data_IF_444714652224
#
_entry.id   IF_444714652224
#
_cell.length_a   1.000
_cell.length_b   1.000
_cell.length_c   1.000
_cell.angle_alpha   90.00
_cell.angle_beta   90.00
_cell.angle_gamma   90.00
#
_symmetry.space_group_name_H-M   'P 1'
#
loop_
_entity.id
_entity.type
_entity.pdbx_description
1 polymer ?
#
# COMPACT_ATOMS: atom_id res chain seq x y z
N UNK A 1 15.35 25.99 8.54
CA UNK A 1 16.65 24.74 7.92
C UNK A 1 15.45 23.95 8.66
N UNK A 2 15.07 23.25 6.97
CA UNK A 2 14.39 21.45 7.55
C UNK A 2 14.54 20.51 8.89
N UNK A 3 13.61 20.00 9.08
CA UNK A 3 14.01 19.13 10.84
C UNK A 3 14.91 18.13 9.90
N UNK A 4 15.70 16.86 10.93
CA UNK A 4 16.73 16.18 10.81
C UNK A 4 15.60 15.15 10.32
N UNK A 5 14.22 14.77 10.75
CA UNK A 5 13.42 13.54 10.70
C UNK A 5 12.90 14.28 9.17
N UNK A 6 12.60 15.56 8.54
CA UNK A 6 12.21 15.56 7.56
C UNK A 6 13.24 15.53 5.72
N UNK A 7 14.61 15.77 6.32
CA UNK A 7 15.33 15.45 5.59
C UNK A 7 15.77 13.81 5.24
N UNK A 8 15.83 13.61 6.13
CA UNK A 8 16.15 11.45 6.10
C UNK A 8 14.90 11.36 5.80
N UNK A 9 13.55 11.57 5.83
CA UNK A 9 12.62 11.39 5.10
C UNK A 9 12.81 11.23 4.06
N UNK A 10 13.02 12.82 3.16
CA UNK A 10 12.72 13.12 1.84
C UNK A 10 13.93 12.21 0.77
N UNK A 11 15.25 11.68 1.87
CA UNK A 11 15.90 10.87 0.99
C UNK A 11 15.54 9.55 1.19
N UNK A 12 14.88 9.23 2.21
CA UNK A 12 14.13 7.86 2.16
C UNK A 12 13.21 7.08 0.75
N UNK A 13 12.33 8.44 1.11
CA UNK A 13 11.14 8.41 -0.07
C UNK A 13 11.67 8.59 -1.82
N UNK A 14 13.17 9.22 -2.06
CA UNK A 14 13.89 9.40 -2.89
C UNK A 14 14.09 8.01 -3.63
N UNK A 15 14.44 7.48 -2.47
CA UNK A 15 14.54 5.92 -2.85
C UNK A 15 13.71 5.24 -3.11
N UNK A 16 12.87 4.86 -2.02
CA UNK A 16 11.76 4.15 -2.22
C UNK A 16 10.77 4.45 -3.30
N UNK A 17 10.42 5.79 -4.00
CA UNK A 17 10.23 6.08 -5.50
C UNK A 17 10.61 6.04 -6.72
N UNK A 18 12.12 5.63 -6.13
CA UNK A 18 12.89 6.16 -7.34
C UNK A 18 12.53 7.48 -8.32
N UNK A 19 12.40 8.53 -7.48
CA UNK A 19 11.98 9.99 -7.81
C UNK A 19 13.06 11.01 -6.93
N UNK A 20 13.58 11.92 -7.70
CA UNK A 20 13.98 13.19 -6.34
C UNK A 20 12.94 13.36 -5.77
N UNK A 21 13.13 13.28 -4.61
CA UNK A 21 12.01 14.27 -3.60
C UNK A 21 12.77 15.14 -2.14
N UNK A 22 12.24 15.99 -2.21
CA UNK A 22 12.62 17.21 -1.04
C UNK A 22 12.09 17.49 -0.32
N UNK A 23 12.15 17.92 0.81
CA UNK A 23 11.53 18.35 1.87
C UNK A 23 10.68 19.74 1.60
N UNK A 24 9.64 19.54 2.28
CA UNK A 24 8.66 21.08 1.91
C UNK A 24 9.35 21.79 2.10
N UNK A 25 10.09 22.26 3.26
CA UNK A 25 11.32 23.55 3.41
C UNK A 25 12.10 24.02 2.29
N UNK A 26 12.85 23.10 1.40
CA UNK A 26 13.70 23.19 0.77
C UNK A 26 12.40 23.88 -0.89
N UNK A 27 11.37 22.48 -0.86
CA UNK A 27 10.82 23.61 -2.34
C UNK A 27 10.40 24.92 -1.66
N UNK A 28 9.97 25.11 -0.40
CA UNK A 28 9.66 26.88 -0.91
C UNK A 28 10.69 27.51 -0.72
N UNK A 29 12.00 27.09 -0.41
CA UNK A 29 13.39 27.99 -0.15
C UNK A 29 14.40 28.15 -1.44
N UNK A 30 13.92 27.11 -1.84
CA UNK A 30 15.10 26.83 -3.00
C UNK A 30 14.19 26.03 -4.49
N UNK A 31 13.58 27.32 -5.27
CA UNK A 31 13.06 26.90 -6.29
C UNK A 31 13.69 26.95 -6.96
N UNK A 32 14.46 26.08 -7.60
CA UNK A 32 15.41 25.83 -9.04
C UNK A 32 14.70 25.89 -10.44
N UNK A 33 14.92 26.92 -10.63
CA UNK A 33 14.72 27.12 -12.54
C UNK A 33 13.26 26.59 -13.46
N UNK A 34 13.91 26.00 -14.73
CA UNK A 34 12.81 25.38 -15.25
C UNK A 34 12.52 23.76 -14.75
N UNK A 35 12.75 23.59 -13.14
CA UNK A 35 12.21 22.38 -12.80
C UNK A 35 10.74 22.05 -12.34
N UNK A 36 9.94 20.85 -12.63
CA UNK A 36 8.75 20.90 -12.19
C UNK A 36 8.55 20.37 -10.80
N UNK A 37 7.82 20.88 -10.13
CA UNK A 37 7.37 20.18 -8.48
C UNK A 37 6.22 19.51 -8.82
N UNK A 38 6.53 18.80 -7.77
CA UNK A 38 4.69 18.19 -7.47
C UNK A 38 5.14 17.97 -6.42
N UNK A 39 3.77 17.50 -5.50
CA UNK A 39 3.30 17.48 -4.45
C UNK A 39 3.39 15.79 -4.25
N UNK A 40 4.45 15.33 -3.38
CA UNK A 40 4.28 13.72 -3.18
C UNK A 40 2.92 13.34 -2.49
N UNK A 41 1.72 12.50 -2.75
CA UNK A 41 0.90 12.19 -2.27
C UNK A 41 1.13 10.85 -1.38
N UNK A 42 0.99 11.17 -0.05
CA UNK A 42 1.33 10.50 0.90
C UNK A 42 0.35 9.05 1.14
N UNK A 43 -1.11 9.22 0.61
CA UNK A 43 -2.18 8.09 0.37
C UNK A 43 -1.81 7.03 -1.32
N UNK A 44 -1.58 7.54 -2.02
CA UNK A 44 -1.10 7.41 -3.21
C UNK A 44 0.42 6.18 -2.61
N UNK A 45 1.21 6.75 -2.08
CA UNK A 45 2.74 6.51 -1.93
C UNK A 45 2.44 5.23 -1.21
N UNK A 46 1.49 5.30 -0.16
CA UNK A 46 0.95 4.04 0.74
C UNK A 46 0.64 3.00 -0.48
N UNK A 47 -0.17 3.14 -1.27
CA UNK A 47 -0.96 2.29 -2.46
C UNK A 47 -0.34 1.24 -3.22
N UNK A 48 0.72 2.32 -3.52
CA UNK A 48 1.85 1.47 -4.18
C UNK A 48 2.82 0.78 -3.80
N UNK A 49 2.97 0.95 -2.24
CA UNK A 49 3.99 -0.26 -1.96
C UNK A 49 3.04 -1.62 -0.92
N UNK A 50 2.35 -1.26 -0.77
CA UNK A 50 1.02 -2.25 -0.40
C UNK A 50 0.81 -3.29 -1.35
N UNK A 51 1.91 -4.17 -1.80
CA UNK A 51 1.95 -5.42 -2.32
C UNK A 51 1.34 -6.43 -2.12
N UNK A 52 0.43 -6.46 -2.52
CA UNK A 52 -0.59 -7.99 -2.87
C UNK A 52 -0.13 -8.97 -3.72
N UNK A 53 -0.76 -9.99 -3.46
CA UNK A 53 -0.37 -11.16 -3.50
C UNK A 53 -0.96 -11.96 -4.32
N UNK A 54 -1.06 -12.97 -4.83
CA UNK A 54 -2.13 -14.27 -4.50
C UNK A 54 -2.07 -14.35 -3.42
N UNK A 55 -2.70 -15.77 -3.22
CA UNK A 55 -3.71 -16.53 -1.84
C UNK A 55 -4.36 -17.66 -2.16
N UNK A 56 -3.75 -18.86 -1.14
CA UNK A 56 -4.40 -20.53 -1.92
C UNK A 56 -5.21 -20.47 -1.97
N UNK A 57 -6.51 -20.77 -2.93
CA UNK A 57 -7.63 -21.14 -2.40
C UNK A 57 -7.77 -22.71 -3.06
N UNK A 58 -7.95 -23.85 -2.06
CA UNK A 58 -8.21 -25.12 -1.92
C UNK A 58 -9.98 -25.22 -2.31
N UNK A 59 -10.74 -24.39 -3.37
CA UNK A 59 -11.51 -25.16 -4.08
C UNK A 59 -11.62 -26.52 -4.61
N UNK A 60 -11.83 -27.43 -3.74
CA UNK A 60 -11.50 -29.02 -4.41
C UNK A 60 -12.34 -28.86 -5.57
N UNK A 61 -11.63 -29.17 -6.96
CA UNK A 61 -12.89 -29.69 -8.00
C UNK A 61 -14.09 -29.72 -7.57
N UNK A 62 -15.25 -29.07 -7.66
CA UNK A 62 -17.07 -29.33 -7.83
C UNK A 62 -16.17 -30.17 -9.30
N UNK A 63 -16.24 -30.86 -9.68
CA UNK A 63 -16.74 -32.00 -10.55
C UNK A 63 -17.89 -31.55 -10.66
N UNK A 64 -18.01 -30.06 -11.70
CA UNK A 64 -19.27 -30.09 -12.63
C UNK A 64 -19.39 -30.97 -13.53
N UNK A 65 -19.51 -32.21 -13.69
CA UNK A 65 -20.29 -32.86 -14.81
C UNK A 65 -20.98 -32.09 -15.26
N UNK A 66 -20.47 -31.23 -16.61
CA UNK A 66 -21.49 -30.43 -17.21
C UNK A 66 -22.45 -31.92 -18.35
N UNK A 67 -24.07 -31.30 -17.80
CA UNK A 67 -24.46 -32.33 -19.11
C UNK A 67 -24.26 -31.35 -20.57
N UNK A 68 -24.10 -31.90 -21.29
CA UNK A 68 -23.99 -31.18 -22.83
C UNK A 68 -25.74 -31.09 -23.12
N UNK A 69 -25.50 -29.84 -23.67
CA UNK A 69 -26.30 -29.43 -24.58
C UNK A 69 -26.67 -29.56 -25.59
N UNK A 70 -27.50 -30.53 -25.40
CA UNK A 70 -27.55 -30.42 -27.39
C UNK A 70 -28.10 -29.20 -28.42
N UNK A 71 -27.69 -28.98 -29.32
CA UNK A 71 -27.65 -27.89 -30.37
C UNK A 71 -29.15 -27.94 -30.71
N UNK A 72 -29.84 -26.92 -30.62
CA UNK A 72 -30.75 -26.82 -30.92
C UNK A 72 -30.88 -25.16 -31.59
N UNK A 73 -30.52 -24.86 -32.43
CA UNK A 73 -30.72 -23.21 -33.17
C UNK A 73 -32.20 -23.34 -33.18
N UNK A 74 -32.50 -21.70 -32.46
CA UNK A 74 -33.38 -20.78 -33.17
C UNK A 74 -32.85 -19.08 -32.86
N UNK A 75 -32.82 -18.49 -33.30
CA UNK A 75 -32.71 -17.01 -33.96
C UNK A 75 -33.54 -16.05 -33.06
N UNK A 76 -33.25 -15.77 -31.55
CA UNK A 76 -33.93 -14.31 -32.04
C UNK A 76 -33.33 -13.22 -31.25
N UNK A 77 -32.87 -12.37 -32.51
CA UNK A 77 -32.15 -11.32 -32.09
C UNK A 77 -32.39 -10.32 -30.48
N UNK A 78 -32.77 -9.83 -29.52
CA UNK A 78 -32.53 -8.79 -29.27
C UNK A 78 -31.83 -8.42 -27.91
N UNK A 79 -30.53 -8.31 -27.71
CA UNK A 79 -30.12 -7.32 -26.35
C UNK A 79 -29.69 -6.52 -26.49
N UNK A 80 -29.93 -4.91 -26.25
CA UNK A 80 -29.79 -3.86 -26.22
C UNK A 80 -28.35 -3.91 -25.10
N UNK A 81 -26.98 -4.14 -25.56
CA UNK A 81 -25.90 -3.83 -24.75
C UNK A 81 -26.02 -2.27 -24.49
N UNK A 82 -26.65 -1.59 -23.54
CA UNK A 82 -26.23 -0.45 -22.99
C UNK A 82 -25.22 -0.75 -21.73
N UNK A 83 -24.03 -1.10 -22.32
CA UNK A 83 -23.01 -1.29 -21.76
C UNK A 83 -22.79 0.23 -20.91
N UNK A 84 -23.38 0.32 -18.89
CA UNK A 84 -23.45 1.45 -18.75
C UNK A 84 -21.52 1.46 -18.86
N UNK A 85 -21.50 2.59 -19.32
CA UNK A 85 -19.90 3.57 -19.09
C UNK A 85 -19.98 3.52 -17.32
N UNK A 86 -18.58 3.33 -16.94
CA UNK A 86 -18.37 2.94 -15.86
C UNK A 86 -17.56 4.42 -15.78
N UNK A 87 -17.39 4.78 -14.30
CA UNK A 87 -16.43 6.15 -14.23
C UNK A 87 -15.77 5.51 -13.30
N UNK A 88 -14.16 5.94 -13.55
CA UNK A 88 -12.79 5.35 -12.62
C UNK A 88 -12.46 6.78 -12.25
N UNK A 89 -12.03 6.74 -10.70
CA UNK A 89 -11.01 7.82 -9.81
C UNK A 89 -9.77 7.71 -10.25
N UNK A 90 -9.08 8.11 -11.13
CA UNK A 90 -7.32 8.28 -11.53
C UNK A 90 -6.60 9.01 -10.36
N UNK A 91 -6.04 7.99 -9.10
CA UNK A 91 -5.27 8.98 -8.17
C UNK A 91 -3.91 9.08 -8.87
N UNK A 92 -2.94 9.87 -9.10
CA UNK A 92 -1.70 9.53 -9.26
C UNK A 92 -1.16 9.73 -7.95
N UNK A 93 0.66 9.72 -8.03
CA UNK A 93 1.14 9.70 -7.12
C UNK A 93 1.62 11.30 -6.54
N UNK A 94 1.20 12.04 -7.79
CA UNK A 94 1.10 13.03 -7.79
C UNK A 94 -0.52 13.99 -8.06
N UNK A 95 -0.65 14.41 -6.56
CA UNK A 95 -1.63 15.48 -6.48
C UNK A 95 -3.07 14.71 -6.85
N UNK A 96 -3.80 15.73 -7.91
CA UNK A 96 -5.41 15.48 -7.53
C UNK A 96 -5.72 14.38 -8.72
N UNK A 97 -6.76 13.81 -7.63
CA UNK A 97 -7.48 12.73 -8.48
C UNK A 97 -8.46 12.97 -9.82
N UNK A 98 -8.12 12.60 -10.92
CA UNK A 98 -8.91 12.78 -12.11
C UNK A 98 -9.54 11.32 -12.59
N UNK A 99 -11.19 11.99 -13.13
CA UNK A 99 -11.77 10.78 -13.55
C UNK A 99 -11.94 10.52 -14.97
N UNK A 100 -12.21 9.49 -15.57
CA UNK A 100 -12.25 8.97 -16.66
C UNK A 100 -13.45 7.74 -17.22
N UNK A 101 -13.80 7.73 -18.27
CA UNK A 101 -15.00 7.27 -18.63
C UNK A 101 -14.59 5.71 -19.25
N UNK A 102 -14.92 5.20 -19.05
CA UNK A 102 -14.67 2.96 -19.30
C UNK A 102 -15.60 2.29 -19.27
N UNK A 103 -15.54 1.57 -20.26
CA UNK A 103 -16.48 0.13 -20.18
C UNK A 103 -15.71 -1.13 -19.64
N UNK A 104 -16.94 -1.70 -18.77
CA UNK A 104 -16.34 -2.47 -17.88
C UNK A 104 -15.57 -3.75 -18.45
N UNK A 105 -15.42 -4.29 -19.67
CA UNK A 105 -14.85 -4.87 -20.41
C UNK A 105 -13.64 -4.53 -21.50
N UNK A 106 -13.65 -3.26 -20.95
CA UNK A 106 -12.17 -2.75 -21.16
C UNK A 106 -10.99 -3.13 -20.44
N UNK A 107 -9.71 -3.59 -21.49
CA UNK A 107 -8.77 -3.86 -20.57
C UNK A 107 -7.77 -3.18 -19.99
N UNK A 108 -7.14 -3.15 -19.18
CA UNK A 108 -6.31 -2.45 -18.35
C UNK A 108 -5.18 -1.72 -19.52
N UNK A 109 -5.09 -2.59 -20.51
CA UNK A 109 -4.29 -1.62 -21.65
C UNK A 109 -4.87 -0.34 -21.98
N UNK A 110 -6.18 -1.01 -22.60
CA UNK A 110 -7.11 0.32 -22.98
C UNK A 110 -7.35 1.71 -21.85
N UNK A 111 -7.74 1.33 -20.47
CA UNK A 111 -7.99 2.02 -19.52
C UNK A 111 -6.24 2.88 -19.70
N UNK A 112 -5.33 2.39 -19.53
CA UNK A 112 -3.97 3.41 -19.96
C UNK A 112 -3.77 4.07 -21.51
N UNK A 113 -4.52 3.94 -22.25
CA UNK A 113 -5.03 4.17 -23.57
C UNK A 113 -5.69 5.80 -23.33
N UNK A 114 -6.36 5.30 -22.39
CA UNK A 114 -7.84 6.72 -22.09
C UNK A 114 -6.72 7.43 -20.70
N UNK A 115 -6.16 6.74 -19.95
CA UNK A 115 -5.33 8.04 -19.36
C UNK A 115 -4.08 8.66 -20.82
N UNK A 116 -3.71 8.09 -21.17
CA UNK A 116 -2.87 8.94 -22.03
C UNK A 116 -3.44 10.15 -23.23
N UNK A 117 -4.57 9.84 -23.17
CA UNK A 117 -5.41 10.74 -23.86
C UNK A 117 -5.92 12.17 -23.36
N UNK A 118 -6.33 11.74 -21.95
CA UNK A 118 -6.42 12.74 -20.87
C UNK A 118 -5.72 13.15 -20.10
N UNK A 119 -4.53 12.45 -20.28
CA UNK A 119 -2.68 12.80 -19.44
C UNK A 119 -1.94 13.35 -20.08
N UNK A 120 -1.62 13.03 -21.96
CA UNK A 120 -0.90 13.14 -22.38
C UNK A 120 0.61 12.37 -21.64
N UNK A 121 0.49 10.85 -20.71
CA UNK A 121 0.96 10.35 -20.25
C UNK A 121 1.34 8.71 -21.34
N UNK A 122 2.77 8.54 -21.61
CA UNK A 122 2.44 7.42 -22.47
C UNK A 122 1.71 5.93 -21.27
N UNK A 123 1.07 4.94 -21.87
CA UNK A 123 0.53 3.59 -21.27
C UNK A 123 1.96 2.64 -20.89
N UNK A 124 2.84 2.94 -21.56
CA UNK A 124 4.42 1.90 -20.96
C UNK A 124 4.97 2.49 -19.49
N UNK A 125 5.21 3.55 -19.44
CA UNK A 125 4.89 4.33 -18.42
C UNK A 125 4.17 4.10 -17.28
N UNK A 126 3.02 3.57 -17.42
CA UNK A 126 1.48 3.59 -16.50
C UNK A 126 2.29 2.59 -15.77
N UNK A 127 2.00 2.43 -14.49
CA UNK A 127 1.57 0.88 -13.57
C UNK A 127 0.29 1.85 -12.74
N UNK A 128 -0.79 0.68 -13.08
CA UNK A 128 -1.75 1.28 -12.09
C UNK A 128 -2.13 0.64 -11.69
N UNK A 129 -2.48 0.74 -10.39
CA UNK A 129 -2.56 -0.42 -8.66
C UNK A 129 -3.50 0.03 -8.30
N UNK A 130 -4.33 -1.19 -7.55
CA UNK A 130 -5.66 -1.64 -7.32
C UNK A 130 -6.23 -2.55 -6.37
N UNK A 131 -5.78 -1.86 -5.18
CA UNK A 131 -6.35 -2.81 -3.95
C UNK A 131 -4.77 -3.16 -3.26
N UNK A 132 -3.67 -2.82 -3.57
CA UNK A 132 -2.23 -3.20 -3.36
C UNK A 132 -1.74 -4.05 -4.56
N UNK A 133 -3.00 -4.50 -5.78
CA UNK A 133 -2.24 -5.27 -6.92
C UNK A 133 -1.78 -4.17 -8.11
N UNK A 134 -0.61 -4.89 -8.86
CA UNK A 134 -0.32 -4.27 -10.16
C UNK A 134 -1.43 -4.51 -10.95
N UNK A 135 -2.23 -3.94 -11.91
CA UNK A 135 -2.77 -4.33 -12.73
C UNK A 135 -2.43 -4.80 -14.09
N UNK A 136 -2.97 -5.45 -14.56
CA UNK A 136 -1.84 -6.28 -15.80
C UNK A 136 -2.83 -6.49 -17.03
N UNK A 137 -2.31 -6.10 -18.52
CA UNK A 137 -2.31 -5.12 -19.22
C UNK A 137 -3.71 -6.06 -19.49
N UNK A 138 -3.26 -7.32 -19.78
CA UNK A 138 -4.20 -8.52 -20.66
C UNK A 138 -5.48 -8.54 -19.55
N UNK A 139 -6.04 -7.86 -18.30
CA UNK A 139 -6.93 -8.11 -17.78
C UNK A 139 -7.94 -7.26 -17.65
N UNK A 140 -9.46 -7.52 -18.21
CA UNK A 140 -10.74 -6.68 -17.82
C UNK A 140 -10.78 -6.17 -16.69
N UNK A 141 -11.38 -4.96 -16.55
CA UNK A 141 -12.30 -4.18 -15.33
C UNK A 141 -13.02 -4.99 -14.64
N UNK A 142 -13.75 -5.63 -15.31
CA UNK A 142 -14.80 -7.09 -14.45
C UNK A 142 -13.97 -8.18 -14.17
N UNK A 143 -12.83 -8.57 -14.72
CA UNK A 143 -12.07 -9.57 -14.08
C UNK A 143 -11.26 -9.24 -13.32
N UNK A 144 -10.95 -7.86 -12.85
CA UNK A 144 -10.61 -7.11 -12.00
C UNK A 144 -11.42 -6.92 -10.26
N UNK A 145 -12.16 -7.21 -10.59
CA UNK A 145 -13.54 -6.64 -9.64
C UNK A 145 -13.72 -5.26 -9.36
N UNK A 146 -13.10 -4.55 -10.52
CA UNK A 146 -13.66 -3.18 -10.69
C UNK A 146 -14.68 -2.53 -10.95
N UNK A 147 -15.40 -1.39 -9.92
CA UNK A 147 -16.73 -1.17 -10.50
C UNK A 147 -16.74 0.42 -10.72
N UNK A 148 -18.08 0.90 -10.71
CA UNK A 148 -18.28 2.64 -10.80
C UNK A 148 -17.65 3.15 -9.39
N UNK A 149 -17.05 4.49 -10.00
CA UNK A 149 -16.34 4.97 -9.13
C UNK A 149 -14.80 4.66 -7.98
N UNK A 150 -15.16 3.47 -8.80
CA UNK A 150 -13.45 2.90 -8.38
C UNK A 150 -12.63 3.41 -8.21
N UNK A 151 -11.36 3.90 -7.25
CA UNK A 151 -9.91 4.77 -7.23
C UNK A 151 -9.06 3.82 -7.41
N UNK A 152 -8.31 4.30 -8.56
CA UNK A 152 -7.34 3.13 -8.88
C UNK A 152 -6.22 4.23 -9.34
N UNK A 153 -4.90 3.85 -8.47
CA UNK A 153 -3.70 4.53 -8.23
C UNK A 153 -3.16 4.54 -9.45
N UNK A 154 -2.41 5.57 -9.68
CA UNK A 154 -1.91 5.68 -11.03
C UNK A 154 0.34 5.85 -10.35
N UNK A 155 0.72 5.45 -10.87
CA UNK A 155 2.28 5.38 -10.43
C UNK A 155 3.07 5.24 -12.26
N UNK A 156 3.90 6.12 -12.10
CA UNK A 156 4.80 6.47 -13.19
C UNK A 156 6.05 5.83 -13.08
N UNK A 157 6.19 5.05 -14.31
CA UNK A 157 7.55 4.40 -14.36
C UNK A 157 8.40 5.31 -15.06
N UNK A 158 9.68 5.32 -14.83
CA UNK A 158 10.76 6.34 -15.29
C UNK A 158 10.67 6.90 -16.51
N UNK A 159 10.67 8.19 -17.14
CA UNK A 159 11.51 8.30 -18.34
C UNK A 159 12.17 9.43 -17.58
N UNK A 160 13.39 9.33 -17.45
CA UNK A 160 14.45 10.67 -17.29
C UNK A 160 14.12 12.28 -17.58
N UNK A 161 13.80 12.57 -16.33
CA UNK A 161 13.45 14.52 -16.91
C UNK A 161 13.38 14.99 -15.48
N UNK A 162 13.55 16.29 -15.42
CA UNK A 162 13.70 17.46 -14.35
C UNK A 162 12.01 17.80 -13.46
N UNK A 163 12.03 16.14 -12.91
CA UNK A 163 10.59 16.30 -11.99
C UNK A 163 11.16 16.20 -10.52
N UNK A 164 10.60 17.51 -9.65
CA UNK A 164 11.35 16.98 -8.12
C UNK A 164 9.89 16.94 -7.04
N UNK A 165 9.82 16.07 -6.63
CA UNK A 165 8.60 15.72 -5.88
C UNK A 165 9.03 16.08 -4.20
N UNK A 166 8.09 16.75 -3.87
CA UNK A 166 8.32 17.41 -2.42
C UNK A 166 7.00 16.71 -1.41
N UNK A 167 7.57 16.72 -0.18
CA UNK A 167 6.79 15.73 0.93
C UNK A 167 6.19 17.51 1.73
N UNK A 168 4.79 17.89 1.49
CA UNK A 168 4.23 19.38 1.75
C UNK A 168 3.88 18.63 3.66
N UNK A 169 4.15 19.24 4.33
CA UNK A 169 4.30 19.57 5.63
C UNK A 169 3.10 18.95 6.20
N UNK A 170 1.85 18.90 5.56
CA UNK A 170 0.28 18.76 6.16
C UNK A 170 0.08 17.36 5.88
N UNK A 171 1.08 16.46 5.38
CA UNK A 171 1.04 14.98 5.65
C UNK A 171 1.89 14.17 6.27
N UNK A 172 2.67 15.41 7.32
CA UNK A 172 3.31 15.01 8.22
C UNK A 172 2.75 15.60 9.39
N UNK A 173 2.63 14.76 11.06
CA UNK A 173 2.66 15.33 12.07
C UNK A 173 3.41 14.97 12.89
N UNK A 174 4.74 15.71 13.14
CA UNK A 174 5.52 15.38 13.92
C UNK A 174 5.64 15.87 15.53
N UNK A 175 4.24 16.20 15.94
CA UNK A 175 3.91 16.13 17.85
C UNK A 175 3.98 14.58 17.90
N UNK A 176 3.70 13.84 17.07
CA UNK A 176 3.56 12.15 17.20
C UNK A 176 4.83 11.67 16.44
N UNK A 177 6.15 12.14 16.08
CA UNK A 177 7.25 11.39 15.72
C UNK A 177 7.98 11.01 17.22
N UNK A 178 8.65 9.49 17.14
CA UNK A 178 8.39 8.84 18.45
C UNK A 178 9.74 7.99 17.91
N UNK A 179 11.29 8.47 18.51
CA UNK A 179 12.54 7.99 18.60
C UNK A 179 12.40 6.54 19.41
N UNK A 180 12.64 5.58 18.62
CA UNK A 180 12.94 4.57 19.60
C UNK A 180 14.68 3.81 19.38
N UNK A 181 15.26 4.71 18.69
CA UNK A 181 16.66 3.82 18.48
C UNK A 181 16.92 3.38 19.69
N UNK A 182 17.00 4.09 20.94
CA UNK A 182 17.73 3.48 22.37
C UNK A 182 16.98 2.74 23.07
N UNK A 183 15.42 3.00 22.50
CA UNK A 183 14.22 2.02 23.37
C UNK A 183 14.17 0.44 23.20
N UNK A 184 14.24 -0.34 24.46
CA UNK A 184 13.94 -1.44 24.72
C UNK A 184 12.62 -1.69 25.45
N UNK A 185 11.94 -2.93 25.23
CA UNK A 185 10.66 -2.54 25.64
C UNK A 185 10.96 -4.17 26.37
N UNK A 186 11.97 -4.28 27.55
CA UNK A 186 12.73 -4.98 28.22
C UNK A 186 11.01 -5.32 29.02
N UNK A 187 10.23 -6.43 29.66
CA UNK A 187 9.39 -6.89 30.10
C UNK A 187 7.88 -6.18 30.18
N UNK A 188 8.00 -5.58 28.86
CA UNK A 188 6.53 -4.61 29.00
C UNK A 188 5.99 -4.99 27.56
N UNK A 189 4.78 -5.38 27.37
CA UNK A 189 4.28 -6.03 26.51
C UNK A 189 3.05 -5.00 26.02
N UNK A 190 3.44 -4.15 24.91
CA UNK A 190 1.96 -2.91 24.59
C UNK A 190 1.33 -3.79 23.54
N UNK A 191 -0.12 -3.12 23.89
CA UNK A 191 -1.22 -3.64 22.98
C UNK A 191 -1.81 -2.19 21.99
N UNK A 192 -1.96 -3.01 20.75
CA UNK A 192 -2.92 -2.02 19.94
C UNK A 192 -3.85 -2.70 19.27
N UNK A 193 -5.51 -2.63 19.30
CA UNK A 193 -6.60 -3.33 19.12
C UNK A 193 -6.39 -4.25 19.80
N UNK A 194 -7.06 -5.56 19.28
CA UNK A 194 -6.82 -7.36 20.08
C UNK A 194 -5.52 -7.85 19.67
N UNK A 195 -3.98 -7.42 19.37
CA UNK A 195 -2.41 -8.13 19.12
C UNK A 195 -2.02 -7.02 19.89
N UNK A 196 -0.65 -7.56 20.32
CA UNK A 196 0.27 -7.45 20.97
C UNK A 196 1.08 -5.97 19.60
N UNK A 197 1.54 -5.10 19.94
CA UNK A 197 1.99 -4.01 19.53
C UNK A 197 3.68 -4.30 19.88
N UNK A 198 4.36 -4.52 18.90
CA UNK A 198 5.93 -4.77 19.20
C UNK A 198 6.45 -3.37 18.07
N UNK A 199 6.61 -2.61 19.47
CA UNK A 199 7.04 -1.43 18.97
C UNK A 199 8.45 -1.21 18.39
N UNK A 200 8.67 -0.44 17.05
CA UNK A 200 9.77 -0.97 16.28
C UNK A 200 11.22 -0.16 17.21
N UNK A 201 11.55 -0.88 18.25
CA UNK A 201 12.59 -0.37 18.69
C UNK A 201 13.97 -0.74 18.38
N UNK A 202 14.91 0.26 18.28
CA UNK A 202 15.95 0.43 17.39
C UNK A 202 15.71 1.25 15.94
N UNK A 203 14.48 1.77 16.24
CA UNK A 203 14.04 2.65 14.65
C UNK A 203 13.29 4.39 15.33
N UNK A 204 13.66 5.11 14.14
CA UNK A 204 13.17 5.95 14.50
C UNK A 204 11.29 6.21 13.65
N UNK A 205 10.47 6.02 14.10
CA UNK A 205 9.32 6.75 13.38
C UNK A 205 9.15 8.04 13.30
N UNK A 206 8.41 8.46 11.56
CA UNK A 206 8.03 9.46 11.60
C UNK A 206 6.59 9.45 11.16
N UNK A 207 5.99 10.68 11.55
CA UNK A 207 4.49 10.44 11.72
C UNK A 207 3.69 10.68 10.67
N UNK A 208 2.84 10.08 10.18
CA UNK A 208 1.58 10.79 8.56
C UNK A 208 1.09 11.41 9.19
N UNK A 209 0.66 12.42 9.17
CA UNK A 209 -0.77 13.28 9.37
C UNK A 209 -2.05 12.23 8.09
N UNK A 210 -2.96 11.59 9.00
CA UNK A 210 -3.61 10.68 9.04
C UNK A 210 -5.07 10.56 9.08
N UNK A 211 -5.49 11.99 10.18
CA UNK A 211 -6.86 12.17 10.63
C UNK A 211 -7.72 12.27 9.23
N UNK A 212 -9.10 11.90 9.72
CA UNK A 212 -9.97 11.78 8.39
C UNK A 212 -9.16 11.57 7.20
N UNK A 213 -8.46 10.60 7.15
CA UNK A 213 -7.44 10.16 5.98
C UNK A 213 -8.90 9.32 5.41
N UNK A 214 -9.21 8.27 6.30
CA UNK A 214 -10.10 6.96 6.11
C UNK A 214 -11.31 6.91 6.79
N UNK A 215 -11.85 7.96 6.74
CA UNK A 215 -13.40 7.81 7.18
C UNK A 215 -13.19 8.28 8.68
N UNK A 216 -13.83 7.95 10.08
CA UNK A 216 -13.61 7.92 10.73
C UNK A 216 -11.63 7.64 11.91
N UNK A 217 -11.80 8.39 13.03
CA UNK A 217 -10.96 7.83 13.38
C UNK A 217 -10.68 6.93 14.20
N UNK A 218 -11.73 6.45 14.78
CA UNK A 218 -11.83 5.15 16.24
C UNK A 218 -10.92 3.73 16.22
N UNK A 219 -10.25 3.74 14.26
CA UNK A 219 -8.91 2.50 13.94
C UNK A 219 -7.64 2.99 14.81
N UNK A 220 -7.50 4.68 15.05
CA UNK A 220 -6.41 4.79 15.45
C UNK A 220 -5.93 5.12 17.13
N UNK A 221 -7.56 4.79 17.67
CA UNK A 221 -7.57 5.03 19.10
C UNK A 221 -8.46 6.44 19.60
N UNK A 222 -8.79 7.35 18.53
CA UNK A 222 -8.89 8.64 18.91
C UNK A 222 -10.78 8.12 19.37
N UNK A 223 -10.55 9.31 20.91
CA UNK A 223 -11.79 9.49 21.56
C UNK A 223 -11.75 7.99 22.29
N UNK A 224 -11.28 6.96 22.21
CA UNK A 224 -11.29 5.73 23.76
C UNK A 224 -10.43 5.74 24.71
N UNK A 225 -10.66 5.26 25.65
CA UNK A 225 -9.92 5.61 27.03
C UNK A 225 -8.73 4.42 26.62
N UNK A 226 -7.55 4.33 27.37
CA UNK A 226 -6.65 3.65 27.61
C UNK A 226 -6.69 3.72 28.98
N UNK A 227 -6.33 2.11 29.61
CA UNK A 227 -6.43 2.21 30.94
C UNK A 227 -4.84 2.44 31.47
N UNK A 228 -3.70 2.21 30.66
CA UNK A 228 -2.54 2.03 30.77
C UNK A 228 -1.44 2.60 29.26
N UNK A 229 -0.39 2.81 29.48
CA UNK A 229 0.08 2.95 28.61
C UNK A 229 0.38 1.97 27.69
N UNK A 230 0.20 0.75 28.22
CA UNK A 230 0.23 -0.13 27.48
C UNK A 230 -1.23 -1.08 27.28
N UNK A 231 -1.81 -0.52 27.52
CA UNK A 231 -3.65 -1.15 27.01
C UNK A 231 -3.42 -0.79 25.87
N UNK A 232 -4.88 -1.00 25.30
CA UNK A 232 -5.40 -1.08 23.93
C UNK A 232 -6.46 -0.30 24.20
N UNK A 233 -7.44 0.31 23.54
CA UNK A 233 -8.49 1.33 23.69
C UNK A 233 -9.27 0.32 22.54
N UNK A 234 -10.47 0.37 22.92
CA UNK A 234 -11.76 -0.07 21.96
C UNK A 234 -11.89 0.29 20.41
N UNK A 235 -12.40 -0.72 19.78
CA UNK A 235 -12.07 -0.65 17.84
C UNK A 235 -11.02 -0.17 17.15
N UNK A 236 -9.90 -0.01 18.14
CA UNK A 236 -8.46 0.34 17.56
C UNK A 236 -8.22 -1.00 16.42
N UNK A 237 -7.52 -0.44 15.51
CA UNK A 237 -7.03 -1.22 15.17
C UNK A 237 -5.46 -1.57 15.31
N UNK A 238 -5.11 -3.18 15.32
CA UNK A 238 -3.78 -3.58 15.46
C UNK A 238 -2.71 -2.78 14.38
N UNK A 239 -1.42 -2.64 14.75
CA UNK A 239 0.05 -2.12 14.19
C UNK A 239 0.61 -3.29 13.28
N UNK A 240 0.87 -3.19 11.91
CA UNK A 240 1.83 -3.97 11.38
C UNK A 240 2.71 -3.23 10.35
N UNK A 241 3.67 -3.56 9.83
CA UNK A 241 5.32 -2.95 9.28
C UNK A 241 5.28 -4.04 7.97
N UNK A 242 5.06 -2.85 7.18
CA UNK A 242 5.74 -3.82 5.48
C UNK A 242 6.71 -2.69 5.15
N UNK A 243 7.52 -3.82 4.21
CA UNK A 243 8.69 -3.48 3.66
C UNK A 243 8.60 -3.00 2.36
N UNK A 244 9.26 -1.55 1.71
CA UNK A 244 8.94 -1.23 0.42
C UNK A 244 9.92 -1.63 -0.68
N UNK A 245 10.08 -3.00 -0.31
CA UNK A 245 11.03 -3.54 -1.50
C UNK A 245 11.12 -4.78 -1.53
N UNK A 246 12.22 -5.06 -2.60
CA UNK A 246 11.95 -6.72 -2.19
C UNK A 246 13.78 -7.20 -1.84
N UNK A 247 13.36 -8.78 -1.21
CA UNK A 247 14.52 -9.68 -0.39
C UNK A 247 14.41 -11.10 -1.46
N UNK A 248 15.84 -11.26 -1.77
CA UNK A 248 15.97 -12.55 -2.91
C UNK A 248 14.75 -12.43 -3.59
N UNK A 249 14.81 -11.23 -4.53
CA UNK A 249 13.91 -11.20 -5.81
C UNK A 249 12.25 -11.10 -5.08
N UNK A 250 11.85 -11.76 -4.31
CA UNK A 250 10.74 -12.30 -3.80
C UNK A 250 10.35 -10.71 -2.66
N UNK A 251 8.64 -10.63 -3.02
CA UNK A 251 8.14 -8.96 -2.19
C UNK A 251 7.58 -9.95 -0.93
N UNK A 252 6.89 -9.35 0.28
CA UNK A 252 6.73 -9.73 1.09
C UNK A 252 5.43 -10.64 1.42
N UNK A 253 4.92 -10.33 0.24
CA UNK A 253 3.52 -10.92 -0.34
C UNK A 253 4.32 -12.44 -0.90
N UNK A 254 4.91 -12.29 -1.84
CA UNK A 254 5.33 -13.65 -2.59
C UNK A 254 6.09 -14.73 -1.48
N UNK A 255 6.62 -14.32 -0.48
CA UNK A 255 7.69 -15.08 0.83
C UNK A 255 5.81 -15.38 1.51
N UNK A 256 4.90 -14.39 1.58
CA UNK A 256 4.03 -14.72 2.60
C UNK A 256 2.83 -15.79 1.91
N UNK A 257 3.04 -15.78 0.78
CA UNK A 257 2.20 -16.77 0.09
C UNK A 257 2.43 -18.54 0.16
N UNK A 258 3.94 -18.37 -0.50
CA UNK A 258 4.26 -19.58 -0.04
C UNK A 258 4.49 -20.08 1.40
N UNK A 259 3.65 -19.72 2.68
CA UNK A 259 3.93 -19.79 3.73
C UNK A 259 2.42 -20.46 3.96
N UNK A 260 1.61 -19.45 3.21
CA UNK A 260 -0.16 -19.88 2.99
C UNK A 260 -0.93 -20.94 2.46
N UNK A 261 0.39 -21.67 1.58
CA UNK A 261 -0.13 -22.59 0.42
C UNK A 261 -0.85 -24.08 0.95
N UNK A 262 -1.09 -24.29 2.18
CA UNK A 262 -1.96 -25.14 2.79
C UNK A 262 -2.99 -24.64 3.59
N UNK A 263 -3.26 -23.61 3.05
CA UNK A 263 -4.55 -22.92 4.07
C UNK A 263 -5.96 -22.24 3.02
N UNK A 264 -6.89 -22.23 3.42
CA UNK A 264 -8.51 -22.34 2.41
C UNK A 264 -8.62 -20.87 2.54
N UNK A 265 -8.55 -19.63 1.42
CA UNK A 265 -8.80 -18.30 1.69
C UNK A 265 -10.35 -18.05 1.00
N UNK A 266 -11.16 -17.38 1.80
CA UNK A 266 -12.34 -16.73 0.94
C UNK A 266 -11.97 -15.92 0.07
N UNK A 267 -10.67 -15.54 -0.27
CA UNK A 267 -10.09 -14.64 -1.62
C UNK A 267 -8.80 -14.99 -2.12
N UNK A 268 -8.92 -14.65 -3.52
CA UNK A 268 -7.52 -15.29 -4.14
C UNK A 268 -6.51 -14.17 -4.48
N UNK A 269 -6.50 -12.49 -3.74
CA UNK A 269 -5.78 -11.90 -3.42
C UNK A 269 -5.41 -11.24 -2.19
N UNK A 270 -4.48 -11.19 -1.55
CA UNK A 270 -4.36 -10.21 -0.35
C UNK A 270 -3.05 -9.39 0.07
N UNK A 271 -3.02 -8.41 0.71
CA UNK A 271 -1.88 -8.21 1.56
C UNK A 271 -1.24 -8.20 2.18
N UNK A 272 0.22 -8.66 2.07
CA UNK A 272 1.11 -9.09 3.08
C UNK A 272 1.33 -8.06 4.49
N UNK A 273 1.67 -8.25 5.29
CA UNK A 273 2.15 -7.39 6.45
C UNK A 273 2.86 -8.30 7.09
N UNK A 274 3.47 -7.45 8.34
CA UNK A 274 4.06 -8.40 9.31
C UNK A 274 3.86 -7.60 10.61
N UNK A 275 3.83 -7.97 12.06
CA UNK A 275 3.93 -7.67 13.41
C UNK A 275 4.86 -7.51 13.45
N UNK A 276 5.87 -8.03 13.18
CA UNK A 276 7.71 -7.90 13.65
C UNK A 276 8.22 -7.02 12.32
N UNK A 277 8.73 -5.89 13.08
CA UNK A 277 9.96 -4.99 12.30
C UNK A 277 11.15 -5.65 11.86
N UNK A 278 11.73 -6.95 12.09
CA UNK A 278 12.81 -7.60 11.78
C UNK A 278 12.60 -8.21 10.66
N UNK A 279 11.05 -8.81 10.64
CA UNK A 279 10.50 -9.31 9.50
C UNK A 279 10.26 -8.31 8.11
N UNK A 280 9.72 -7.43 8.78
CA UNK A 280 9.46 -6.13 7.81
C UNK A 280 11.12 -6.05 7.12
N UNK A 281 12.11 -5.69 7.81
CA UNK A 281 13.32 -5.03 7.59
C UNK A 281 13.68 -5.80 6.36
N UNK A 282 13.77 -7.55 6.18
CA UNK A 282 13.92 -7.89 5.46
C UNK A 282 13.44 -7.67 3.83
N UNK A 283 12.27 -6.96 3.98
CA UNK A 283 12.33 -6.24 2.45
C UNK A 283 11.80 -4.60 2.29
N UNK A 284 12.97 -4.44 3.40
CA UNK A 284 13.14 -2.86 3.04
C UNK A 284 13.45 -1.84 2.34
N UNK A 285 13.38 -0.61 1.75
CA UNK A 285 14.17 -0.17 1.13
C UNK A 285 15.58 0.33 1.77
N UNK A 286 16.45 0.51 0.92
CA UNK A 286 18.15 0.54 1.33
C UNK A 286 18.65 1.60 1.08
N UNK A 287 19.11 2.88 1.67
CA UNK A 287 19.20 3.93 0.95
C UNK A 287 20.39 4.87 1.69
N UNK A 288 21.36 5.76 1.18
CA UNK A 288 22.40 6.03 1.98
C UNK A 288 22.08 7.59 1.67
N UNK A 289 22.35 8.30 3.07
CA UNK A 289 22.23 9.63 3.39
C UNK A 289 23.52 9.81 4.25
N UNK A 290 24.22 11.33 3.94
CA UNK A 290 25.20 11.58 4.96
C UNK A 290 26.49 10.70 5.11
N UNK A 291 26.68 9.31 4.22
CA UNK A 291 28.00 8.78 4.19
C UNK A 291 27.20 7.32 4.83
N UNK A 292 26.20 7.32 5.22
CA UNK A 292 25.25 6.30 6.85
C UNK A 292 24.52 5.80 5.75
N UNK A 293 24.06 4.20 5.96
CA UNK A 293 23.15 3.59 5.43
C UNK A 293 21.74 3.13 6.56
N UNK A 294 21.09 3.51 5.67
CA UNK A 294 19.26 3.07 6.16
C UNK A 294 18.95 2.45 5.61
N UNK A 295 17.74 2.21 6.57
CA UNK A 295 16.87 1.06 6.01
C UNK A 295 15.61 1.96 6.26
N UNK A 296 14.58 1.81 5.43
CA UNK A 296 13.06 2.53 5.64
C UNK A 296 11.62 1.20 5.09
N UNK A 297 10.69 1.46 6.28
CA UNK A 297 9.83 0.56 6.36
C UNK A 297 8.52 1.39 6.60
N UNK A 298 7.30 1.03 5.85
CA UNK A 298 6.06 1.53 6.44
C UNK A 298 5.21 0.74 7.68
N UNK A 299 4.85 1.32 8.53
CA UNK A 299 3.87 1.27 9.50
C UNK A 299 2.49 1.73 9.50
N UNK A 300 1.52 0.37 9.79
CA UNK A 300 0.13 0.22 9.35
C UNK A 300 -0.40 -0.05 10.27
N UNK A 301 -1.82 0.47 10.56
CA UNK A 301 -3.01 -0.08 10.89
C UNK A 301 -3.76 -1.18 10.25
N UNK A 302 -4.00 -2.17 10.29
CA UNK A 302 -4.61 -3.14 10.10
C UNK A 302 -6.13 -3.40 10.26
N UNK A 303 -7.25 -3.58 9.60
CA UNK A 303 -8.07 -3.88 10.35
C UNK A 303 -8.49 -5.37 10.73
N UNK A 304 -8.79 -5.79 12.01
CA UNK A 304 -8.92 -7.19 12.43
C UNK A 304 -9.89 -7.64 12.47
N UNK A 305 -11.34 -7.54 11.63
CA UNK A 305 -11.80 -8.26 11.27
C UNK A 305 -12.07 -9.22 9.83
N UNK A 306 -11.01 -8.49 9.47
CA UNK A 306 -11.26 -9.56 8.05
C UNK A 306 -9.36 -9.89 7.82
N UNK A 307 -9.02 -9.64 9.29
CA UNK A 307 -7.42 -10.01 8.92
C UNK A 307 -7.05 -12.04 9.51
N UNK A 308 -6.09 -12.22 8.48
CA UNK A 308 -6.00 -13.31 8.70
C UNK A 308 -4.19 -13.26 8.72
N UNK A 309 -4.13 -14.77 9.87
CA UNK A 309 -2.75 -14.71 10.10
C UNK A 309 -2.07 -15.98 10.33
N UNK A 310 -0.39 -15.90 9.35
CA UNK A 310 0.27 -16.78 9.73
C UNK A 310 1.39 -17.14 10.41
N UNK A 311 1.00 -17.88 11.83
CA UNK A 311 1.72 -17.56 13.19
C UNK A 311 3.17 -18.01 12.72
N UNK A 312 4.06 -17.29 13.72
CA UNK A 312 5.67 -17.80 13.17
C UNK A 312 5.75 -19.43 13.52
N UNK A 313 4.92 -20.57 14.31
CA UNK A 313 5.06 -21.86 13.86
C UNK A 313 4.80 -22.19 12.55
N UNK A 314 4.09 -21.66 11.85
CA UNK A 314 3.82 -22.45 10.83
C UNK A 314 4.59 -21.97 9.81
N UNK A 315 5.27 -20.94 9.42
CA UNK A 315 6.33 -20.46 8.43
C UNK A 315 7.93 -21.58 8.85
N UNK A 316 7.69 -22.02 10.22
CA UNK A 316 9.45 -22.84 10.83
C UNK A 316 9.84 -21.77 11.44
N UNK A 317 9.68 -20.59 11.76
CA UNK A 317 10.11 -19.63 12.54
C UNK A 317 10.93 -18.79 11.58
N UNK A 318 10.39 -18.12 10.42
CA UNK A 318 10.60 -17.01 9.72
C UNK A 318 9.89 -15.88 9.85
N UNK A 319 9.26 -16.08 10.64
CA UNK A 319 8.14 -14.73 11.29
C UNK A 319 6.85 -14.95 11.22
N UNK A 320 6.00 -14.03 11.52
CA UNK A 320 5.32 -14.15 11.69
C UNK A 320 4.13 -12.92 10.58
N UNK A 321 3.29 -13.11 9.37
CA UNK A 321 2.57 -12.66 8.50
C UNK A 321 1.20 -12.58 8.84
N UNK A 322 0.68 -11.59 8.42
CA UNK A 322 -0.31 -11.00 8.13
C UNK A 322 -1.35 -10.70 6.95
N UNK A 323 -1.57 -10.90 6.46
CA UNK A 323 -2.85 -10.97 5.19
C UNK A 323 -4.23 -9.96 5.31
N UNK A 324 -4.31 -9.12 5.01
CA UNK A 324 -5.59 -8.33 4.56
C UNK A 324 -6.08 -8.13 3.44
N UNK A 325 -7.29 -8.26 3.27
CA UNK A 325 -7.97 -9.00 2.19
C UNK A 325 -8.03 -7.64 1.07
N UNK A 326 -7.66 -6.62 0.83
CA UNK A 326 -8.06 -5.34 0.20
C UNK A 326 -6.83 -4.12 0.94
N UNK A 327 -6.95 -3.20 0.22
CA UNK A 327 -6.48 -1.69 0.38
C UNK A 327 -6.76 -1.04 1.48
N UNK A 328 -8.52 -0.83 1.50
CA UNK A 328 -8.96 -0.24 2.15
C UNK A 328 -9.31 -1.02 4.43
N UNK A 329 -7.87 -2.46 4.40
CA UNK A 329 -7.83 -2.81 5.59
C UNK A 329 -6.48 -2.07 5.87
N UNK A 330 -5.72 -1.95 5.29
CA UNK A 330 -4.46 -1.56 5.51
C UNK A 330 -4.25 -0.06 6.28
N UNK A 331 -3.60 0.94 6.57
CA UNK A 331 -3.58 2.11 6.22
C UNK A 331 -2.59 2.43 7.26
N UNK A 332 -1.26 3.09 6.35
CA UNK A 332 -0.16 3.95 6.76
C UNK A 332 -0.17 4.91 7.30
N UNK A 333 0.43 5.12 9.06
CA UNK A 333 0.12 5.93 9.73
C UNK A 333 1.15 6.41 10.06
N UNK A 334 2.88 5.98 9.89
CA UNK A 334 3.95 5.87 10.16
C UNK A 334 5.37 5.47 9.35
N UNK A 335 6.19 5.94 9.35
CA UNK A 335 7.43 5.77 8.59
C UNK A 335 8.34 5.30 9.05
N UNK A 336 8.84 4.19 9.32
CA UNK A 336 10.29 3.96 10.14
C UNK A 336 11.38 3.31 9.62
N UNK A 337 12.72 4.60 9.86
CA UNK A 337 13.80 4.42 9.38
C UNK A 337 14.64 4.31 10.23
N UNK A 338 15.90 3.08 10.11
CA UNK A 338 16.61 2.88 10.97
C UNK A 338 17.94 2.86 10.52
N UNK A 339 19.16 3.71 11.19
CA UNK A 339 20.66 3.13 10.60
C UNK A 339 20.79 1.93 10.75
N UNK A 340 21.52 1.41 10.07
CA UNK A 340 22.09 -0.46 9.47
C UNK A 340 23.17 -0.13 9.39
#
# INVERSE_FOLDING_TARGET
MASKNAIILAAAMSDVTNNRVITHHDYITRKLGNVRYQELDTNALHQSHLVGGPVPNNIQNLNIQQPNPTINNNNNNNNNNNNGEITLSIKPLSGKAFKIRVNPTDTIYQVKQKIQDEQGILPEVQRLLFQGNQLENGRSLTSCEIQDNTEIFLVLRQRGGDEIYFIHSDHLDPQYDCDFTTIRDVGKTFMRGPFEYKRPCGWNRIALNVLNKYGENVWLGVGGIRNSGTASCQNEWPVSYHGTSRHNNNTIADEGFNYARNRNFNFTHGIYSTPDVNVALKYATRFVHEGNNYAVIFQNRVNPVNLERITNQETGGAGEYWISRNGGDVRSYGICIKKI
#
